data_IF_249599512611
#
_entry.id   IF_249599512611
#
_cell.length_a   1.000
_cell.length_b   1.000
_cell.length_c   1.000
_cell.angle_alpha   90.00
_cell.angle_beta   90.00
_cell.angle_gamma   90.00
#
_symmetry.space_group_name_H-M   'P 1'
#
loop_
_entity.id
_entity.type
_entity.pdbx_description
1 polymer ?
#
# COMPACT_ATOMS: atom_id res chain seq x y z
N UNK A 1 47.07 -4.10 34.72
CA UNK A 1 46.00 -4.03 33.39
C UNK A 1 45.11 -4.46 33.80
N UNK A 2 44.28 -5.21 34.72
CA UNK A 2 42.93 -5.82 34.96
C UNK A 2 42.22 -4.58 35.97
N UNK A 3 42.83 -4.11 36.46
CA UNK A 3 42.22 -3.32 37.54
C UNK A 3 41.69 -1.73 36.43
N UNK A 4 42.42 -1.43 36.03
CA UNK A 4 42.00 -0.12 34.93
C UNK A 4 40.93 -0.63 33.91
N UNK A 5 40.20 -1.61 33.61
CA UNK A 5 39.43 -1.85 32.67
C UNK A 5 38.23 -2.19 34.03
N UNK A 6 38.32 -2.50 35.35
CA UNK A 6 37.15 -2.75 35.89
C UNK A 6 36.73 -1.14 36.30
N UNK A 7 37.60 0.00 36.58
CA UNK A 7 37.12 1.41 36.79
C UNK A 7 36.47 1.94 35.41
N UNK A 8 37.14 1.52 34.34
CA UNK A 8 36.53 2.14 33.24
C UNK A 8 34.79 1.52 32.55
N UNK A 9 34.88 0.26 33.30
CA UNK A 9 33.31 0.06 33.17
C UNK A 9 32.40 0.12 33.81
N UNK A 10 32.71 0.12 35.17
CA UNK A 10 31.69 1.13 36.19
C UNK A 10 30.88 2.22 36.00
N UNK A 11 31.16 3.29 35.21
CA UNK A 11 30.67 4.38 34.82
C UNK A 11 29.89 3.84 33.76
N UNK A 12 30.48 3.11 32.41
CA UNK A 12 29.51 2.65 31.40
C UNK A 12 28.31 2.01 31.69
N UNK A 13 28.46 0.76 32.74
CA UNK A 13 27.36 0.07 33.12
C UNK A 13 26.13 1.03 34.02
N UNK A 14 26.70 2.38 34.66
CA UNK A 14 25.47 3.15 35.90
C UNK A 14 24.62 3.94 34.55
N UNK A 15 25.62 4.42 33.43
CA UNK A 15 25.45 5.32 32.29
C UNK A 15 24.13 4.00 31.34
N UNK A 16 24.72 2.64 31.56
CA UNK A 16 24.01 2.10 30.78
C UNK A 16 22.15 1.87 31.55
N UNK A 17 22.52 2.16 32.79
CA UNK A 17 21.74 1.09 33.48
C UNK A 17 20.35 2.99 33.96
N UNK A 18 21.17 4.05 34.01
CA UNK A 18 20.28 5.09 33.75
C UNK A 18 19.90 5.66 32.75
N UNK A 19 20.44 5.36 31.71
CA UNK A 19 19.59 5.15 30.29
C UNK A 19 18.20 4.40 30.29
N UNK A 20 18.59 3.30 30.45
CA UNK A 20 17.23 1.98 30.72
C UNK A 20 16.03 2.75 31.82
N UNK A 21 16.83 2.88 32.98
CA UNK A 21 15.16 3.14 34.03
C UNK A 21 15.07 4.92 33.37
N UNK A 22 15.38 5.75 32.47
CA UNK A 22 14.90 6.81 32.07
C UNK A 22 14.04 6.15 30.86
N UNK A 23 14.23 5.59 30.07
CA UNK A 23 13.21 4.81 28.71
C UNK A 23 11.85 4.57 29.68
N UNK A 24 12.56 3.69 30.68
CA UNK A 24 10.71 2.64 31.91
C UNK A 24 10.34 4.16 32.31
N UNK A 25 10.57 5.26 32.85
CA UNK A 25 9.97 6.15 33.25
C UNK A 25 9.16 7.05 32.56
N UNK A 26 9.90 7.26 31.05
CA UNK A 26 9.18 7.49 29.71
C UNK A 26 7.94 7.13 29.44
N UNK A 27 8.15 5.44 29.46
CA UNK A 27 7.00 4.75 29.24
C UNK A 27 5.82 4.45 30.05
N UNK A 28 6.16 4.65 31.69
CA UNK A 28 5.21 4.55 32.72
C UNK A 28 4.57 5.93 32.65
N UNK A 29 5.02 7.09 32.67
CA UNK A 29 4.60 8.16 32.28
C UNK A 29 3.59 8.63 31.69
N UNK A 30 3.96 8.30 29.76
CA UNK A 30 3.03 8.19 28.76
C UNK A 30 2.16 7.47 29.19
N UNK A 31 2.30 6.21 29.42
CA UNK A 31 0.96 5.41 29.98
C UNK A 31 0.19 5.76 31.11
N UNK A 32 0.38 6.40 31.88
CA UNK A 32 -0.44 7.31 33.12
C UNK A 32 -1.44 8.31 32.38
N UNK A 33 -0.31 8.72 31.09
CA UNK A 33 -1.15 10.09 30.63
C UNK A 33 -2.03 9.71 29.04
N UNK A 34 -1.82 7.94 29.18
CA UNK A 34 -2.98 7.43 27.89
C UNK A 34 -4.24 8.51 27.90
N UNK A 35 -4.67 8.84 26.68
CA UNK A 35 -6.11 9.61 25.66
C UNK A 35 -6.86 8.32 25.85
N UNK A 36 -8.13 8.74 25.95
CA UNK A 36 -9.16 8.00 25.07
C UNK A 36 -9.29 8.39 23.55
N UNK A 37 -8.13 7.76 22.61
CA UNK A 37 -8.08 7.98 21.97
C UNK A 37 -7.98 6.96 20.29
N UNK A 38 -8.27 7.09 19.43
CA UNK A 38 -7.76 6.24 18.51
C UNK A 38 -6.50 6.84 17.70
N UNK A 39 -5.14 6.36 17.55
CA UNK A 39 -4.37 6.91 17.44
C UNK A 39 -4.14 5.91 16.11
N UNK A 40 -3.68 6.75 14.34
CA UNK A 40 -3.66 5.96 13.49
C UNK A 40 -2.36 5.97 13.12
N UNK A 41 -1.47 5.16 13.03
CA UNK A 41 0.29 5.01 12.41
C UNK A 41 0.31 4.87 10.78
N UNK A 42 0.63 5.98 10.41
CA UNK A 42 0.57 6.17 8.94
C UNK A 42 1.32 7.08 8.63
N UNK A 43 2.73 7.23 8.39
CA UNK A 43 3.91 7.87 7.99
C UNK A 43 3.75 8.66 7.01
N UNK A 44 3.00 8.15 5.74
CA UNK A 44 3.01 8.74 4.32
C UNK A 44 1.31 9.00 4.40
N UNK A 45 1.08 10.12 3.89
CA UNK A 45 -0.60 10.56 4.21
C UNK A 45 -0.47 11.60 2.43
N UNK A 46 0.40 11.45 1.67
CA UNK A 46 0.45 12.43 0.66
C UNK A 46 0.79 11.85 -0.92
N UNK A 47 0.94 10.12 -0.83
CA UNK A 47 0.98 9.54 -1.70
C UNK A 47 -0.41 9.23 -2.52
N UNK A 48 -1.45 9.40 -1.89
CA UNK A 48 -2.66 9.16 -2.77
C UNK A 48 -2.70 7.73 -3.13
N UNK A 49 -2.75 6.91 -2.24
CA UNK A 49 -2.36 5.14 -2.81
C UNK A 49 -3.33 4.41 -2.37
N UNK A 50 -3.70 3.23 -2.27
CA UNK A 50 -4.95 2.18 -1.58
C UNK A 50 -4.66 2.40 -0.26
N UNK A 51 -3.54 2.70 0.51
CA UNK A 51 -2.74 2.22 1.87
C UNK A 51 -3.71 3.72 2.93
N UNK A 52 -3.71 4.80 1.72
CA UNK A 52 -4.24 5.97 2.54
C UNK A 52 -5.74 6.35 2.57
N UNK A 53 -6.51 5.44 1.29
CA UNK A 53 -7.59 5.26 1.12
C UNK A 53 -8.44 4.40 2.23
N UNK A 54 -7.66 3.49 2.53
CA UNK A 54 -7.80 2.55 3.77
C UNK A 54 -7.92 3.32 5.35
N UNK A 55 -6.54 4.28 5.18
CA UNK A 55 -6.87 5.07 6.24
C UNK A 55 -8.02 6.05 6.99
N UNK A 56 -8.07 6.46 5.53
CA UNK A 56 -9.02 7.76 5.31
C UNK A 56 -10.64 7.16 5.61
N UNK A 57 -10.98 5.85 5.18
CA UNK A 57 -11.82 5.41 5.29
C UNK A 57 -11.94 4.63 6.91
N UNK A 58 -10.97 4.47 7.51
CA UNK A 58 -11.48 3.89 8.29
C UNK A 58 -11.07 5.01 10.03
N UNK A 59 -10.76 5.87 9.39
CA UNK A 59 -11.06 7.12 10.22
C UNK A 59 -12.27 7.60 9.91
N UNK A 60 -13.09 8.35 9.09
CA UNK A 60 -14.81 7.96 8.78
C UNK A 60 -15.66 6.87 9.72
N UNK A 61 -15.15 5.77 9.52
CA UNK A 61 -16.02 4.63 10.40
C UNK A 61 -16.06 5.12 11.49
N UNK A 62 -14.73 5.26 12.23
CA UNK A 62 -14.17 5.26 13.59
C UNK A 62 -14.87 6.35 14.49
N UNK A 63 -15.24 8.10 13.22
CA UNK A 63 -15.72 9.01 13.66
C UNK A 63 -17.29 8.75 14.25
N UNK A 64 -17.84 8.06 12.98
CA UNK A 64 -19.28 7.85 12.31
C UNK A 64 -19.76 6.98 13.83
N UNK A 65 -19.35 5.54 14.04
CA UNK A 65 -19.29 5.29 15.03
C UNK A 65 -18.98 5.48 16.51
N UNK A 66 -18.30 6.15 16.71
CA UNK A 66 -17.51 6.73 17.96
C UNK A 66 -17.41 8.46 18.14
N UNK A 67 -18.23 9.15 17.98
CA UNK A 67 -17.96 10.54 17.59
C UNK A 67 -17.11 11.27 18.85
N UNK A 68 -17.57 10.80 20.34
CA UNK A 68 -16.41 11.32 20.94
C UNK A 68 -15.32 10.69 21.60
N UNK A 69 -15.27 9.92 20.20
CA UNK A 69 -13.32 9.69 20.16
C UNK A 69 -12.36 10.20 19.29
N UNK A 70 -11.82 10.82 20.12
CA UNK A 70 -10.66 11.41 19.35
C UNK A 70 -10.16 10.70 18.10
N UNK A 71 -9.79 11.15 16.82
CA UNK A 71 -8.72 10.75 15.75
C UNK A 71 -7.53 11.18 15.83
N UNK A 72 -6.66 10.52 15.82
CA UNK A 72 -5.27 11.31 15.73
C UNK A 72 -4.43 10.56 14.83
N UNK A 73 -4.05 11.45 13.59
CA UNK A 73 -3.05 10.53 12.81
C UNK A 73 -1.79 11.58 13.00
N UNK A 74 -0.87 10.26 12.91
CA UNK A 74 1.05 10.44 13.24
C UNK A 74 1.30 10.21 11.40
N UNK A 75 2.02 11.37 11.16
CA UNK A 75 2.48 11.53 10.02
C UNK A 75 3.58 11.99 9.73
N UNK A 76 4.64 11.37 8.64
CA UNK A 76 5.76 11.90 8.44
C UNK A 76 6.13 13.35 7.67
N UNK A 77 4.67 14.05 6.96
CA UNK A 77 4.31 14.97 6.10
C UNK A 77 4.60 16.06 7.25
N UNK A 78 5.39 17.02 6.68
CA UNK A 78 5.75 18.15 7.68
C UNK A 78 4.44 19.20 7.61
N UNK A 79 3.82 19.56 6.47
CA UNK A 79 2.71 19.92 5.07
C UNK A 79 1.43 19.93 5.81
N UNK A 80 1.36 18.60 6.86
CA UNK A 80 -0.13 18.14 6.78
C UNK A 80 -0.95 18.41 7.86
N UNK A 81 -1.53 19.47 7.84
CA UNK A 81 -3.02 19.92 9.05
C UNK A 81 -4.20 19.25 9.02
N UNK A 82 -4.58 19.07 9.85
CA UNK A 82 -6.62 18.88 10.38
C UNK A 82 -7.23 19.22 8.90
N UNK A 83 -7.18 20.21 8.51
CA UNK A 83 -7.73 20.75 7.29
C UNK A 83 -7.32 19.92 5.66
N UNK A 84 -6.09 20.22 5.55
CA UNK A 84 -5.15 19.60 4.44
C UNK A 84 -5.69 18.47 4.31
N UNK A 85 -5.44 17.14 5.62
CA UNK A 85 -6.00 16.02 5.71
C UNK A 85 -7.04 15.75 4.87
N UNK A 86 -8.16 16.14 5.89
CA UNK A 86 -9.46 16.44 5.54
C UNK A 86 -9.58 16.64 4.22
N UNK A 87 -9.19 17.67 3.41
CA UNK A 87 -9.58 18.26 1.94
C UNK A 87 -8.55 16.96 0.78
N UNK A 88 -7.88 16.39 1.19
CA UNK A 88 -7.28 15.53 1.19
C UNK A 88 -7.99 13.99 0.85
N UNK A 89 -8.38 13.63 1.73
CA UNK A 89 -9.55 12.44 2.08
C UNK A 89 -10.73 12.86 1.48
N UNK A 90 -11.35 13.85 0.91
CA UNK A 90 -11.86 14.56 0.08
C UNK A 90 -11.72 14.68 -1.45
N UNK A 91 -10.70 15.11 -1.66
CA UNK A 91 -10.34 15.11 -3.46
C UNK A 91 -10.02 14.51 -3.41
N UNK A 92 -9.28 13.53 -3.01
CA UNK A 92 -8.30 12.00 -3.74
C UNK A 92 -9.69 10.76 -3.39
N UNK A 93 -9.86 10.60 -2.30
CA UNK A 93 -10.73 9.42 -2.21
C UNK A 93 -12.54 9.76 -2.00
N UNK A 94 -12.58 10.38 -2.17
CA UNK A 94 -14.40 11.17 -2.06
C UNK A 94 -14.50 10.96 -0.88
N UNK A 95 -14.04 10.64 0.68
CA UNK A 95 -13.68 10.56 1.96
C UNK A 95 -14.46 11.76 2.55
N UNK A 96 -15.57 12.06 3.13
CA UNK A 96 -15.87 13.13 4.04
C UNK A 96 -15.72 12.68 5.58
N UNK A 97 -15.27 13.70 6.08
CA UNK A 97 -14.94 13.37 7.55
C UNK A 97 -16.34 14.07 8.37
N UNK A 98 -16.78 13.38 9.74
CA UNK A 98 -17.39 14.10 10.37
C UNK A 98 -16.81 15.60 11.03
N UNK A 99 -15.27 15.37 11.46
CA UNK A 99 -14.54 16.52 12.19
C UNK A 99 -12.78 16.42 11.58
N UNK A 100 -12.02 17.40 11.58
CA UNK A 100 -10.97 17.19 11.28
C UNK A 100 -10.16 16.15 12.05
N UNK A 101 -9.26 15.22 11.55
CA UNK A 101 -8.21 14.74 12.88
C UNK A 101 -7.20 15.42 13.20
N UNK A 102 -6.99 15.27 14.42
CA UNK A 102 -5.77 15.50 15.06
C UNK A 102 -4.55 15.09 14.17
N UNK A 103 -3.63 15.82 14.26
CA UNK A 103 -1.91 15.49 13.61
C UNK A 103 -0.85 15.78 14.72
N UNK A 104 -0.05 14.56 14.63
CA UNK A 104 1.22 14.18 15.37
C UNK A 104 2.57 14.26 13.95
N UNK A 105 2.93 15.29 14.06
CA UNK A 105 4.04 15.05 12.99
C UNK A 105 4.95 14.43 13.49
N UNK A 106 5.42 13.28 12.47
CA UNK A 106 7.29 12.60 13.32
C UNK A 106 8.36 13.00 12.01
N UNK A 107 9.12 12.85 12.91
CA UNK A 107 10.85 14.03 12.27
C UNK A 107 11.35 12.83 11.73
N UNK A 108 11.64 11.63 12.17
CA UNK A 108 12.22 10.30 12.11
C UNK A 108 11.75 9.48 10.94
N UNK A 109 10.69 9.39 10.13
CA UNK A 109 10.60 9.11 8.63
C UNK A 109 11.27 8.59 8.17
N UNK A 110 12.16 9.34 8.34
CA UNK A 110 13.98 8.65 7.14
C UNK A 110 13.92 7.41 7.55
N UNK A 111 14.01 6.96 8.77
CA UNK A 111 14.43 5.56 9.35
C UNK A 111 13.75 4.40 8.78
N UNK A 112 12.03 4.78 8.30
CA UNK A 112 11.46 3.87 7.11
C UNK A 112 11.40 3.93 5.95
N UNK A 113 12.51 4.82 5.49
CA UNK A 113 12.83 4.81 4.45
C UNK A 113 14.16 3.59 3.37
N UNK A 114 13.69 3.08 2.58
CA UNK A 114 14.64 1.86 1.65
C UNK A 114 16.08 2.86 2.37
N UNK A 115 16.16 3.56 1.36
CA UNK A 115 17.22 4.11 0.86
C UNK A 115 18.22 4.65 2.07
N UNK A 116 17.69 4.75 3.25
CA UNK A 116 18.98 4.42 4.40
C UNK A 116 19.18 3.76 4.32
N UNK A 117 18.65 2.06 3.85
CA UNK A 117 18.98 0.66 4.10
C UNK A 117 19.72 -0.02 2.59
N UNK A 118 20.57 0.15 2.32
CA UNK A 118 20.84 -0.43 0.61
C UNK A 118 21.59 -1.79 1.12
N UNK A 119 21.18 -2.32 2.05
CA UNK A 119 21.64 -3.68 2.44
C UNK A 119 20.72 -4.02 3.89
N UNK A 120 20.08 -5.19 3.99
CA UNK A 120 19.20 -5.59 4.92
C UNK A 120 18.25 -4.68 5.07
N UNK A 121 17.64 -4.41 4.30
CA UNK A 121 16.38 -2.92 3.99
C UNK A 121 15.03 -3.43 4.96
N UNK A 122 14.66 -5.07 4.63
CA UNK A 122 13.62 -5.25 5.69
C UNK A 122 13.55 -5.57 7.49
N UNK A 123 14.92 -5.57 7.69
CA UNK A 123 14.99 -5.73 9.46
C UNK A 123 15.71 -4.17 9.42
N UNK A 124 15.98 -3.43 8.70
CA UNK A 124 16.68 -1.91 8.76
C UNK A 124 15.21 -1.34 8.90
N UNK A 125 14.50 -0.87 8.51
CA UNK A 125 12.98 -0.33 8.36
C UNK A 125 12.04 -0.87 9.48
N UNK A 126 12.24 -2.36 9.81
CA UNK A 126 11.37 -2.73 10.92
C UNK A 126 11.89 -2.04 11.75
N UNK A 127 13.21 -1.79 12.44
CA UNK A 127 13.68 -1.42 13.30
C UNK A 127 13.63 0.16 13.51
N UNK A 128 13.49 0.26 12.37
CA UNK A 128 13.32 2.24 12.20
C UNK A 128 11.84 2.27 12.10
N UNK A 129 11.38 1.61 12.19
CA UNK A 129 9.34 1.52 12.53
C UNK A 129 9.32 1.88 14.10
N UNK A 130 9.97 0.84 14.85
CA UNK A 130 9.94 0.98 16.39
C UNK A 130 10.77 2.10 16.84
N UNK A 131 11.70 2.60 16.25
CA UNK A 131 12.51 4.34 16.81
C UNK A 131 11.03 5.22 16.01
N UNK A 132 10.50 5.46 14.71
CA UNK A 132 9.61 6.48 14.78
C UNK A 132 8.37 5.98 15.50
N UNK A 133 7.83 4.35 15.84
CA UNK A 133 6.98 4.88 16.84
C UNK A 133 6.86 4.87 18.29
N UNK A 134 8.25 4.86 18.55
CA UNK A 134 8.47 5.36 19.99
C UNK A 134 8.77 7.10 19.97
N UNK A 135 8.91 7.74 19.17
CA UNK A 135 8.32 8.72 18.34
C UNK A 135 7.07 9.14 18.76
N UNK A 136 6.17 9.09 18.03
CA UNK A 136 4.94 8.82 18.24
C UNK A 136 4.04 8.82 19.27
N UNK A 137 4.33 7.80 20.05
CA UNK A 137 3.88 7.57 21.14
C UNK A 137 4.39 8.28 22.61
N UNK A 138 5.46 8.86 22.15
CA UNK A 138 6.60 10.31 23.39
C UNK A 138 5.37 10.70 23.47
N UNK A 139 5.26 11.72 22.16
CA UNK A 139 4.31 12.47 21.65
C UNK A 139 3.08 12.72 22.53
N UNK A 140 2.16 11.41 21.53
CA UNK A 140 1.11 10.83 22.47
C UNK A 140 0.40 9.30 21.90
N UNK A 141 0.12 9.15 23.19
CA UNK A 141 -0.29 7.81 23.65
C UNK A 141 -1.89 7.86 23.64
N UNK A 142 -2.28 7.28 22.57
CA UNK A 142 -3.97 6.77 22.47
C UNK A 142 -3.90 5.27 23.38
N UNK A 143 -5.42 5.54 23.46
CA UNK A 143 -6.22 4.03 24.14
C UNK A 143 -5.54 3.25 23.16
N UNK A 144 -6.48 3.05 21.34
CA UNK A 144 -6.22 2.49 20.70
C UNK A 144 -4.92 2.81 19.68
N UNK A 145 -4.51 2.00 19.69
CA UNK A 145 -3.51 2.30 18.14
C UNK A 145 -3.60 1.51 17.20
N UNK A 146 -4.19 2.28 15.85
CA UNK A 146 -4.21 1.44 14.71
C UNK A 146 -3.02 1.41 13.67
N UNK A 147 -2.58 0.54 13.24
CA UNK A 147 -1.47 0.42 12.15
C UNK A 147 -2.15 0.05 10.76
N UNK A 148 -2.12 1.34 9.98
CA UNK A 148 -2.56 0.82 8.84
C UNK A 148 -1.20 0.79 7.33
N UNK A 149 0.35 1.38 7.89
CA UNK A 149 0.68 1.60 6.92
C UNK A 149 1.57 -0.20 7.00
N UNK A 150 1.63 -1.39 8.05
CA UNK A 150 2.20 -2.41 8.14
C UNK A 150 3.43 -2.39 8.66
N UNK A 151 3.89 -2.07 9.67
CA UNK A 151 4.83 -1.98 10.82
C UNK A 151 4.65 -2.73 11.94
N UNK A 152 4.72 -3.95 11.98
CA UNK A 152 4.19 -4.86 12.54
C UNK A 152 5.43 -5.01 13.98
N UNK A 153 6.84 -4.20 13.59
CA UNK A 153 7.64 -4.07 14.78
C UNK A 153 7.51 -2.97 15.47
N UNK A 154 6.28 -2.07 15.40
CA UNK A 154 5.64 -1.19 16.43
C UNK A 154 4.72 -1.59 17.59
N UNK A 155 4.37 -2.92 17.36
CA UNK A 155 3.23 -3.44 18.01
C UNK A 155 3.26 -3.70 19.31
N UNK A 156 4.90 -4.14 19.57
CA UNK A 156 5.32 -4.43 21.32
C UNK A 156 5.56 -3.29 21.84
N UNK A 157 5.85 -2.51 21.04
CA UNK A 157 6.26 -0.57 21.84
C UNK A 157 4.76 -0.30 22.13
N UNK A 158 4.02 -0.36 20.99
CA UNK A 158 2.56 0.31 21.55
C UNK A 158 1.77 -0.47 22.72
N UNK A 159 2.39 -1.87 22.72
CA UNK A 159 1.57 -2.54 24.04
C UNK A 159 2.14 -2.06 25.04
N UNK A 160 3.86 -1.44 25.49
CA UNK A 160 4.53 -1.29 26.09
C UNK A 160 3.86 -0.18 26.51
N UNK A 161 3.96 0.87 25.98
CA UNK A 161 3.08 1.96 26.35
C UNK A 161 1.37 2.18 27.06
N UNK A 162 1.45 1.07 26.43
CA UNK A 162 -0.23 0.54 26.96
C UNK A 162 -1.71 0.61 26.25
N UNK A 163 -1.05 0.65 24.52
CA UNK A 163 -2.13 0.33 23.87
C UNK A 163 -3.06 -0.49 23.49
N UNK A 164 -4.10 -0.93 22.90
CA UNK A 164 -4.67 -1.43 22.20
C UNK A 164 -4.78 -1.80 20.65
N UNK A 165 -3.53 -2.50 20.76
CA UNK A 165 -3.00 -2.90 19.15
C UNK A 165 -4.07 -3.01 18.00
N UNK A 166 -4.36 -2.96 17.47
CA UNK A 166 -5.29 -3.09 15.75
C UNK A 166 -4.40 -2.90 14.55
N UNK A 167 -4.43 -3.53 14.04
CA UNK A 167 -3.50 -3.57 12.32
C UNK A 167 -4.84 -3.59 11.53
N UNK A 168 -4.74 -3.20 10.16
CA UNK A 168 -5.15 -3.75 8.80
C UNK A 168 -4.15 -3.71 8.14
N UNK A 169 -3.65 -5.22 7.66
CA UNK A 169 -2.58 -5.26 6.87
C UNK A 169 -3.01 -5.82 5.50
N UNK A 170 -2.65 -5.02 4.71
CA UNK A 170 -2.70 -4.40 3.56
C UNK A 170 -1.74 -6.38 2.62
N UNK A 171 -0.71 -6.37 2.84
CA UNK A 171 0.04 -7.75 2.48
C UNK A 171 1.16 -7.79 3.66
N UNK A 172 1.84 -8.72 3.85
CA UNK A 172 2.71 -9.26 5.38
C UNK A 172 3.98 -8.95 5.02
N UNK A 173 4.64 -8.43 5.51
CA UNK A 173 6.20 -7.70 5.64
C UNK A 173 7.38 -8.70 4.90
N UNK A 174 6.74 -9.62 4.86
CA UNK A 174 7.40 -11.22 4.57
C UNK A 174 6.65 -12.29 4.66
N UNK A 175 6.24 -13.09 3.15
CA UNK A 175 5.30 -14.30 2.95
C UNK A 175 6.29 -15.52 2.98
N UNK A 176 5.22 -16.59 2.73
CA UNK A 176 5.69 -17.79 2.84
C UNK A 176 5.90 -18.09 1.22
N UNK A 177 5.06 -17.65 0.44
CA UNK A 177 6.04 -17.32 -1.29
C UNK A 177 6.79 -16.76 -1.64
N UNK A 178 7.86 -15.54 -0.56
CA UNK A 178 8.86 -15.27 -0.58
C UNK A 178 9.76 -16.03 -0.33
N UNK A 179 9.84 -17.06 1.01
CA UNK A 179 10.40 -18.08 1.24
C UNK A 179 10.85 -19.07 0.20
N UNK A 180 9.64 -19.52 -0.22
CA UNK A 180 9.32 -20.88 -1.07
C UNK A 180 10.55 -20.03 -2.48
N UNK A 181 10.25 -19.04 -2.77
CA UNK A 181 10.66 -18.20 -4.14
C UNK A 181 11.41 -18.73 -4.10
N UNK A 182 12.51 -17.94 -2.84
CA UNK A 182 14.40 -17.84 -2.84
C UNK A 182 14.31 -19.01 -2.47
N UNK A 183 13.89 -20.07 -2.31
CA UNK A 183 14.23 -21.77 -2.34
C UNK A 183 14.53 -22.36 -3.50
N UNK A 184 13.51 -21.99 -4.26
CA UNK A 184 13.38 -22.13 -5.98
C UNK A 184 14.32 -21.13 -7.05
N UNK A 185 15.31 -20.36 -6.52
CA UNK A 185 16.05 -19.49 -7.73
C UNK A 185 15.22 -18.78 -8.66
N UNK A 186 13.57 -18.14 -8.32
CA UNK A 186 13.32 -17.19 -9.44
C UNK A 186 13.45 -15.56 -8.97
N UNK A 187 14.02 -15.55 -10.12
CA UNK A 187 14.29 -13.91 -10.34
C UNK A 187 13.10 -12.85 -10.74
N UNK A 188 12.92 -11.92 -9.59
CA UNK A 188 11.67 -10.79 -9.94
C UNK A 188 12.11 -9.80 -9.08
N UNK A 189 11.80 -8.30 -9.46
CA UNK A 189 12.52 -7.36 -8.77
C UNK A 189 12.79 -6.74 -7.60
N UNK A 190 12.59 -7.84 -6.74
CA UNK A 190 12.88 -8.03 -5.31
C UNK A 190 14.46 -8.95 -5.26
N UNK A 191 14.97 -9.51 -6.46
CA UNK A 191 16.08 -10.51 -5.94
C UNK A 191 17.00 -9.70 -7.06
N UNK A 192 17.97 -9.63 -6.61
CA UNK A 192 19.11 -8.91 -7.06
C UNK A 192 19.45 -10.10 -7.89
N UNK A 193 19.74 -10.00 -9.39
CA UNK A 193 20.40 -10.92 -9.88
C UNK A 193 21.98 -11.51 -10.01
N UNK A 194 22.96 -10.79 -9.12
CA UNK A 194 24.05 -10.93 -8.26
C UNK A 194 23.78 -12.12 -7.34
N UNK A 195 23.20 -11.89 -6.47
CA UNK A 195 22.54 -12.70 -5.11
C UNK A 195 22.23 -13.85 -5.71
N UNK A 196 21.03 -14.29 -6.66
CA UNK A 196 20.64 -15.14 -7.91
C UNK A 196 21.50 -16.50 -7.94
N UNK A 197 22.69 -16.22 -8.55
CA UNK A 197 23.72 -16.86 -9.20
C UNK A 197 24.79 -17.47 -8.56
N UNK A 198 24.61 -17.57 -6.71
CA UNK A 198 25.73 -18.29 -5.81
C UNK A 198 24.45 -18.92 -5.15
N UNK A 199 25.39 -19.86 -5.11
CA UNK A 199 24.41 -20.86 -3.81
C UNK A 199 24.59 -20.16 -2.34
N UNK A 200 25.71 -20.09 -1.74
CA UNK A 200 25.90 -19.74 -0.52
C UNK A 200 25.28 -18.15 -0.34
N UNK A 201 25.55 -17.25 -0.94
CA UNK A 201 24.39 -16.12 -0.63
C UNK A 201 22.74 -16.52 -0.86
N UNK A 202 22.46 -17.07 -1.58
CA UNK A 202 21.34 -17.43 -1.01
C UNK A 202 20.74 -18.21 -0.21
N UNK A 203 21.80 -19.35 0.33
CA UNK A 203 21.30 -20.05 1.47
C UNK A 203 21.49 -18.87 2.77
N UNK A 204 22.02 -18.22 2.60
CA UNK A 204 22.42 -16.86 3.82
C UNK A 204 20.86 -16.21 3.35
N UNK A 205 20.74 -15.37 2.33
CA UNK A 205 19.59 -15.42 2.80
C UNK A 205 18.27 -15.92 3.21
N UNK A 206 17.93 -17.05 2.68
CA UNK A 206 16.84 -18.19 2.97
C UNK A 206 17.10 -18.22 4.81
N UNK A 207 18.59 -17.99 4.89
CA UNK A 207 18.31 -17.99 6.93
C UNK A 207 17.99 -16.58 7.59
N UNK A 208 18.47 -15.71 6.74
CA UNK A 208 17.99 -14.18 7.17
C UNK A 208 16.53 -13.87 7.32
N UNK A 209 15.75 -14.34 6.05
CA UNK A 209 14.29 -14.58 5.84
C UNK A 209 13.58 -15.64 7.00
N UNK A 210 14.72 -16.91 6.95
CA UNK A 210 13.67 -17.87 8.34
C UNK A 210 13.60 -16.87 10.05
N UNK A 211 14.79 -16.17 10.42
CA UNK A 211 15.23 -15.34 11.13
C UNK A 211 14.25 -14.14 11.26
N UNK A 212 14.00 -13.72 9.94
CA UNK A 212 13.25 -12.64 10.04
C UNK A 212 11.48 -13.07 10.18
N UNK A 213 11.59 -13.60 9.55
CA UNK A 213 9.97 -14.79 9.32
C UNK A 213 9.53 -14.61 11.15
N UNK A 214 10.15 -15.57 11.84
CA UNK A 214 10.65 -15.51 13.41
C UNK A 214 10.02 -14.46 14.28
N UNK A 215 10.65 -13.78 13.56
CA UNK A 215 10.70 -12.25 14.11
C UNK A 215 9.51 -11.41 14.30
N UNK A 216 9.21 -11.63 12.81
CA UNK A 216 7.92 -11.04 12.39
C UNK A 216 6.63 -11.76 13.21
N UNK A 217 6.71 -12.96 13.63
CA UNK A 217 5.79 -14.00 14.05
C UNK A 217 5.43 -13.51 15.33
N UNK A 218 6.63 -13.37 15.73
CA UNK A 218 6.55 -12.35 17.55
C UNK A 218 6.03 -11.47 17.75
N UNK A 219 6.69 -10.42 16.55
CA UNK A 219 5.62 -8.88 17.34
C UNK A 219 4.90 -8.94 16.42
N UNK A 220 4.30 -10.00 15.19
CA UNK A 220 2.71 -9.57 14.86
C UNK A 220 1.81 -10.25 15.41
N UNK A 221 2.30 -11.31 16.99
CA UNK A 221 1.03 -11.75 17.64
C UNK A 221 0.54 -10.70 18.84
N UNK A 222 1.65 -9.83 19.04
CA UNK A 222 0.96 -8.60 19.66
C UNK A 222 -0.05 -7.76 19.80
N UNK A 223 -0.33 -8.04 18.28
CA UNK A 223 -2.03 -7.54 17.82
C UNK A 223 -3.35 -7.74 18.34
N UNK A 224 -3.52 -7.08 19.21
CA UNK A 224 -5.16 -7.53 19.49
C UNK A 224 -6.11 -7.75 18.74
N UNK A 225 -6.40 -7.34 17.87
CA UNK A 225 -7.33 -7.69 16.30
C UNK A 225 -6.33 -6.88 14.96
N UNK A 226 -6.38 -8.28 14.36
CA UNK A 226 -5.48 -7.76 12.96
C UNK A 226 -6.84 -8.14 12.03
N UNK A 227 -7.37 -6.91 10.85
CA UNK A 227 -7.54 -7.05 10.01
C UNK A 227 -6.87 -7.22 9.02
N UNK A 228 -7.18 -8.19 7.96
CA UNK A 228 -6.49 -8.87 6.62
C UNK A 228 -7.14 -7.90 5.35
N UNK A 229 -6.88 -7.79 4.40
CA UNK A 229 -7.40 -7.21 3.19
C UNK A 229 -8.07 -8.34 2.37
N UNK A 230 -7.63 -9.68 2.44
CA UNK A 230 -7.89 -10.90 1.43
C UNK A 230 -7.61 -12.49 2.24
N UNK A 231 -8.27 -13.17 1.48
CA UNK A 231 -8.00 -14.44 1.79
C UNK A 231 -6.71 -14.64 1.69
N UNK A 232 -6.06 -14.72 0.46
CA UNK A 232 -4.29 -14.88 0.62
C UNK A 232 -3.66 -14.22 1.65
N UNK A 233 -4.07 -12.98 2.12
CA UNK A 233 -2.96 -12.16 3.36
C UNK A 233 -3.62 -13.10 4.39
N UNK A 234 -4.81 -13.27 4.98
CA UNK A 234 -5.29 -13.99 6.15
C UNK A 234 -4.36 -15.34 6.28
N UNK A 235 -4.23 -16.12 5.26
CA UNK A 235 -3.90 -17.15 4.98
C UNK A 235 -2.46 -17.28 5.46
N UNK A 236 -1.80 -16.04 5.17
CA UNK A 236 -0.06 -15.97 5.73
C UNK A 236 -0.38 -15.94 7.16
N UNK A 237 -0.83 -14.62 7.13
CA UNK A 237 -0.97 -13.51 8.67
C UNK A 237 -1.05 -15.15 10.08
N UNK A 238 -2.37 -15.90 9.38
CA UNK A 238 -2.65 -16.76 10.55
C UNK A 238 -1.50 -17.98 10.59
N UNK A 239 -0.88 -18.70 9.80
CA UNK A 239 0.17 -19.16 9.35
C UNK A 239 1.83 -18.42 10.71
N UNK A 240 1.30 -17.27 10.24
CA UNK A 240 2.97 -16.50 10.65
C UNK A 240 2.96 -15.86 12.07
N UNK A 241 1.89 -15.18 12.51
CA UNK A 241 1.46 -14.68 13.39
C UNK A 241 0.63 -15.73 14.67
N UNK A 242 0.31 -16.35 14.17
CA UNK A 242 -0.38 -17.17 15.78
C UNK A 242 -1.33 -17.40 16.25
N UNK A 243 -2.60 -16.04 15.30
CA UNK A 243 -3.32 -15.42 16.45
C UNK A 243 -4.85 -15.64 15.56
N UNK A 244 -5.04 -16.72 15.31
CA UNK A 244 -5.92 -17.27 14.23
C UNK A 244 -7.10 -16.50 15.20
N UNK A 245 -7.80 -16.59 15.82
CA UNK A 245 -9.01 -16.15 17.04
C UNK A 245 -9.43 -14.62 16.61
N UNK A 246 -8.14 -13.88 16.23
CA UNK A 246 -8.08 -12.33 16.39
C UNK A 246 -7.71 -11.95 14.92
N UNK A 247 -7.58 -13.05 14.22
CA UNK A 247 -7.69 -12.28 12.74
C UNK A 247 -8.84 -12.34 12.28
N UNK A 248 -9.93 -10.96 11.54
CA UNK A 248 -10.63 -11.01 11.15
C UNK A 248 -10.65 -9.93 9.28
N UNK A 249 -11.44 -11.09 7.99
CA UNK A 249 -10.98 -10.65 6.63
C UNK A 249 -11.77 -9.83 6.84
N UNK A 250 -11.67 -8.00 6.26
CA UNK A 250 -11.87 -7.22 5.81
C UNK A 250 -11.35 -6.30 5.08
N UNK A 251 -11.89 -6.57 3.35
CA UNK A 251 -11.63 -5.84 2.05
C UNK A 251 -11.28 -4.49 2.29
N UNK A 252 -10.70 -4.33 1.31
CA UNK A 252 -10.54 -2.92 1.10
C UNK A 252 -11.28 -2.14 1.15
N UNK A 253 -11.97 -1.11 1.10
CA UNK A 253 -13.25 -0.36 1.18
C UNK A 253 -13.24 0.24 -0.18
N UNK A 254 -14.05 -0.49 -0.83
CA UNK A 254 -14.63 0.04 -2.37
C UNK A 254 -15.87 0.77 -2.22
N UNK A 255 -16.01 2.10 -2.02
CA UNK A 255 -17.24 2.66 -2.30
C UNK A 255 -17.51 2.57 -3.68
N UNK A 256 -18.35 1.71 -3.93
CA UNK A 256 -18.97 1.69 -5.31
C UNK A 256 -20.59 2.14 -5.35
N UNK A 257 -21.13 3.01 -4.67
CA UNK A 257 -22.38 3.30 -4.39
C UNK A 257 -22.31 4.85 -6.01
N UNK A 258 -21.26 5.57 -5.76
CA UNK A 258 -21.39 6.45 -6.84
C UNK A 258 -20.95 5.85 -8.20
N UNK A 259 -20.40 4.89 -8.56
CA UNK A 259 -20.12 4.37 -9.30
C UNK A 259 -21.32 3.53 -10.52
N UNK A 260 -21.75 3.08 -9.48
CA UNK A 260 -23.09 1.85 -9.94
C UNK A 260 -24.43 2.77 -10.02
N UNK A 261 -24.67 4.32 -9.96
CA UNK A 261 -25.11 4.97 -10.31
C UNK A 261 -24.88 5.63 -11.79
N UNK A 262 -23.81 5.29 -12.40
CA UNK A 262 -23.19 5.80 -13.84
C UNK A 262 -23.96 5.16 -14.72
N UNK A 263 -24.05 6.05 -16.01
CA UNK A 263 -25.11 5.34 -17.11
C UNK A 263 -24.35 4.43 -17.78
N UNK A 264 -24.57 3.17 -17.99
CA UNK A 264 -24.27 2.59 -19.05
C UNK A 264 -23.76 2.17 -20.17
N UNK A 265 -25.11 3.25 -20.82
CA UNK A 265 -25.26 3.75 -22.28
C UNK A 265 -24.19 4.39 -22.66
N UNK A 266 -22.68 4.35 -23.49
CA UNK A 266 -21.62 5.33 -23.86
C UNK A 266 -21.85 5.36 -25.41
N UNK A 267 -21.50 6.86 -25.67
CA UNK A 267 -21.41 7.33 -27.13
C UNK A 267 -20.27 6.33 -27.11
N UNK A 268 -19.98 5.41 -28.66
CA UNK A 268 -18.89 4.25 -28.99
C UNK A 268 -18.15 4.94 -30.11
N UNK A 269 -18.22 6.09 -30.06
CA UNK A 269 -17.42 6.92 -31.47
C UNK A 269 -16.30 7.17 -31.22
N UNK A 270 -15.80 6.71 -29.87
CA UNK A 270 -14.23 6.57 -29.45
C UNK A 270 -14.07 6.04 -28.24
N UNK A 271 -14.12 4.68 -28.65
CA UNK A 271 -14.29 3.47 -27.32
C UNK A 271 -13.11 4.11 -26.14
N UNK A 272 -12.99 3.95 -25.10
CA UNK A 272 -12.37 4.17 -24.25
C UNK A 272 -11.55 3.45 -23.24
N UNK A 273 -10.20 3.59 -22.81
CA UNK A 273 -9.79 2.04 -22.34
C UNK A 273 -9.10 3.10 -20.94
N UNK A 274 -9.40 2.69 -19.29
CA UNK A 274 -8.76 3.23 -18.76
C UNK A 274 -8.13 2.47 -17.94
N UNK A 275 -6.65 2.96 -17.38
CA UNK A 275 -6.02 2.38 -16.48
C UNK A 275 -5.40 3.07 -15.10
N UNK A 276 -6.02 2.68 -14.18
CA UNK A 276 -6.29 3.33 -12.86
C UNK A 276 -4.96 3.07 -11.94
N UNK A 277 -3.81 3.51 -11.90
CA UNK A 277 -2.71 3.60 -11.01
C UNK A 277 -1.54 4.68 -10.51
N UNK A 278 -0.85 4.05 -9.54
CA UNK A 278 -0.10 5.30 -9.65
C UNK A 278 1.11 4.42 -10.63
N UNK A 279 2.29 6.24 -10.63
CA UNK A 279 2.96 5.74 -11.79
C UNK A 279 4.43 5.26 -11.22
N UNK A 280 4.66 3.94 -11.11
CA UNK A 280 5.62 3.05 -10.50
C UNK A 280 5.71 1.79 -11.31
N UNK A 281 6.51 1.37 -10.74
CA UNK A 281 7.61 0.03 -12.00
C UNK A 281 6.27 -0.73 -11.94
N UNK A 282 6.62 -1.09 -10.36
CA UNK A 282 5.58 -2.43 -10.82
C UNK A 282 3.86 -2.45 -11.02
N UNK A 283 3.78 -1.56 -11.45
CA UNK A 283 2.06 -1.49 -11.87
C UNK A 283 2.51 -1.49 -13.46
N UNK A 284 3.67 -1.71 -14.45
CA UNK A 284 4.27 -2.22 -15.66
C UNK A 284 2.93 -1.09 -16.68
N UNK A 285 3.04 -0.12 -16.55
CA UNK A 285 1.94 0.86 -17.48
C UNK A 285 2.61 1.03 -19.09
N UNK A 286 4.26 0.37 -19.20
CA UNK A 286 4.90 0.77 -20.13
C UNK A 286 4.04 -0.48 -20.99
N UNK A 287 4.18 -1.99 -20.40
CA UNK A 287 3.31 -3.20 -20.95
C UNK A 287 1.96 -3.08 -21.72
N UNK A 288 1.19 -1.76 -20.93
CA UNK A 288 -0.45 -1.62 -21.26
C UNK A 288 -0.02 -0.90 -22.51
N UNK A 289 0.70 0.43 -22.57
CA UNK A 289 0.94 1.19 -23.56
C UNK A 289 1.32 0.32 -25.24
N UNK A 290 2.43 -0.24 -24.52
CA UNK A 290 2.83 -1.12 -26.15
C UNK A 290 1.97 -2.42 -26.55
N UNK A 291 1.05 -3.00 -25.39
CA UNK A 291 -0.17 -3.86 -26.07
C UNK A 291 -0.69 -3.12 -26.87
N UNK A 292 -1.25 -1.88 -25.91
CA UNK A 292 -2.32 -0.95 -26.76
C UNK A 292 -1.88 -0.48 -28.24
N UNK A 293 -0.45 -0.52 -28.42
CA UNK A 293 0.13 0.10 -29.71
C UNK A 293 -0.30 -0.85 -30.81
N UNK A 294 0.23 -2.32 -30.31
CA UNK A 294 -0.23 -3.15 -30.99
C UNK A 294 -1.57 -3.50 -31.46
N UNK A 295 -2.65 -3.31 -30.55
CA UNK A 295 -4.06 -3.79 -30.83
C UNK A 295 -4.35 -2.58 -32.06
N UNK A 296 -4.20 -0.81 -31.84
CA UNK A 296 -4.22 -0.48 -32.46
C UNK A 296 -3.87 -0.66 -34.09
N UNK A 297 -2.36 -0.88 -34.15
CA UNK A 297 -1.62 -1.02 -35.21
C UNK A 297 -2.42 -2.49 -36.26
N UNK A 298 -3.34 -3.19 -35.42
CA UNK A 298 -4.36 -4.20 -35.76
C UNK A 298 -5.53 -4.26 -35.93
N UNK A 299 -5.80 -2.71 -35.76
CA UNK A 299 -6.91 -2.38 -35.77
C UNK A 299 -7.88 -2.23 -37.57
N UNK A 300 -8.77 -3.36 -37.81
CA UNK A 300 -9.70 -2.57 -38.95
C UNK A 300 -10.03 -1.10 -39.25
N UNK A 301 -9.70 -0.84 -40.61
CA UNK A 301 -9.74 0.77 -40.70
C UNK A 301 -11.61 1.23 -40.61
N UNK A 302 -12.40 0.45 -40.47
CA UNK A 302 -13.40 0.52 -40.31
C UNK A 302 -14.28 0.53 -39.00
N UNK A 303 -13.22 0.21 -37.90
CA UNK A 303 -13.60 0.44 -36.52
C UNK A 303 -12.96 1.59 -35.80
N UNK A 304 -13.94 2.30 -35.16
CA UNK A 304 -13.21 3.43 -34.48
C UNK A 304 -11.89 3.34 -33.59
N UNK A 305 -10.75 3.64 -33.52
CA UNK A 305 -9.52 4.22 -33.02
C UNK A 305 -10.23 4.60 -31.50
N UNK A 306 -9.58 3.40 -30.65
CA UNK A 306 -10.00 3.40 -29.16
C UNK A 306 -9.30 4.60 -28.50
N UNK A 307 -9.39 5.06 -26.93
CA UNK A 307 -8.44 5.72 -26.83
C UNK A 307 -7.85 4.94 -25.31
N UNK A 308 -6.61 5.45 -24.95
CA UNK A 308 -5.76 4.71 -23.29
C UNK A 308 -6.06 6.52 -22.82
N UNK A 309 -6.47 5.76 -21.64
CA UNK A 309 -6.63 6.84 -20.26
C UNK A 309 -5.18 6.35 -19.28
N UNK A 310 -4.23 6.72 -18.90
CA UNK A 310 -3.74 6.75 -17.84
C UNK A 310 -4.29 7.27 -16.90
N UNK A 311 -4.59 7.39 -15.41
CA UNK A 311 -4.66 7.92 -14.49
C UNK A 311 -4.37 7.65 -13.23
N UNK A 312 -3.77 8.42 -12.86
CA UNK A 312 -2.39 8.33 -11.58
C UNK A 312 -1.72 9.19 -10.98
N UNK A 313 -1.52 9.09 -9.43
CA UNK A 313 -0.90 9.86 -8.92
C UNK A 313 0.85 9.71 -8.96
N UNK A 314 1.50 10.98 -9.02
CA UNK A 314 2.78 11.25 -9.34
C UNK A 314 3.52 11.47 -7.69
N UNK A 315 4.39 10.52 -7.12
CA UNK A 315 4.70 11.19 -5.17
C UNK A 315 5.72 11.74 -5.72
N UNK A 316 6.77 11.56 -6.56
CA UNK A 316 8.01 12.49 -6.70
C UNK A 316 8.87 12.47 -8.00
N UNK A 317 10.03 12.96 -7.62
CA UNK A 317 10.50 13.43 -9.29
C UNK A 317 10.59 11.91 -9.92
N UNK A 318 10.71 10.81 -9.51
CA UNK A 318 10.94 9.59 -10.21
C UNK A 318 9.90 9.22 -10.74
N UNK A 319 8.55 9.54 -10.06
CA UNK A 319 7.30 8.91 -10.62
C UNK A 319 6.84 10.02 -11.90
N UNK A 320 7.31 11.41 -11.33
CA UNK A 320 7.31 12.30 -12.85
C UNK A 320 8.23 11.72 -13.81
N UNK A 321 9.32 11.11 -13.82
CA UNK A 321 10.08 10.68 -14.75
C UNK A 321 9.69 10.05 -16.12
N UNK A 322 8.85 8.55 -14.77
CA UNK A 322 8.09 7.57 -15.73
C UNK A 322 7.28 8.19 -16.30
N UNK A 323 6.26 9.30 -15.71
CA UNK A 323 5.05 9.19 -16.44
C UNK A 323 5.79 10.46 -17.94
N UNK A 324 6.56 10.88 -18.04
CA UNK A 324 7.37 11.43 -19.09
C UNK A 324 7.93 10.49 -20.16
N UNK A 325 8.83 9.76 -19.01
CA UNK A 325 9.08 8.21 -20.19
C UNK A 325 7.56 7.72 -21.02
N UNK A 326 6.59 7.53 -20.57
CA UNK A 326 5.72 7.46 -21.17
C UNK A 326 5.11 7.81 -21.99
N UNK A 327 5.03 9.04 -22.45
CA UNK A 327 4.96 10.15 -22.98
C UNK A 327 5.51 9.95 -24.05
N UNK A 328 7.03 10.15 -24.07
CA UNK A 328 8.12 10.05 -24.97
C UNK A 328 7.95 8.13 -25.61
N UNK A 329 7.56 7.28 -25.14
CA UNK A 329 7.27 6.42 -25.16
C UNK A 329 6.26 6.28 -26.55
N UNK A 330 4.77 6.66 -25.85
CA UNK A 330 3.94 7.21 -26.76
C UNK A 330 4.02 7.73 -28.37
N UNK A 331 4.79 8.39 -28.42
CA UNK A 331 5.55 9.50 -29.24
C UNK A 331 6.02 8.40 -30.00
N UNK A 332 7.26 7.40 -29.75
CA UNK A 332 7.67 6.68 -30.37
C UNK A 332 7.06 5.84 -31.13
N UNK A 333 5.98 5.09 -30.30
CA UNK A 333 5.23 4.62 -30.49
C UNK A 333 3.74 4.24 -32.05
N UNK A 334 3.82 6.18 -32.12
CA UNK A 334 3.26 6.88 -33.01
C UNK A 334 1.78 6.78 -32.48
N UNK A 335 1.27 6.79 -31.39
CA UNK A 335 0.00 6.56 -30.57
C UNK A 335 -0.51 7.51 -29.68
N UNK A 336 0.82 8.50 -29.71
CA UNK A 336 0.59 9.96 -28.58
C UNK A 336 -0.81 10.86 -29.11
N UNK A 337 -1.38 10.79 -30.17
CA UNK A 337 -2.87 11.18 -30.14
C UNK A 337 -4.18 10.88 -29.85
N UNK A 338 -3.40 9.36 -29.15
CA UNK A 338 -4.77 8.25 -28.93
C UNK A 338 -4.21 7.54 -27.21
N UNK A 339 -3.19 8.25 -26.48
CA UNK A 339 -3.19 8.32 -25.47
C UNK A 339 -3.33 9.75 -24.29
N UNK A 340 -3.98 9.36 -23.44
CA UNK A 340 -4.22 10.62 -22.52
C UNK A 340 -3.74 10.09 -20.75
N UNK A 341 -2.97 11.08 -20.35
CA UNK A 341 -2.01 11.24 -19.19
C UNK A 341 -2.69 12.03 -18.41
N UNK A 342 -3.66 11.42 -17.47
CA UNK A 342 -4.51 12.31 -16.33
C UNK A 342 -3.65 11.97 -14.87
N UNK A 343 -3.00 13.21 -14.62
CA UNK A 343 -2.03 13.12 -13.47
C UNK A 343 -2.39 13.96 -12.36
N UNK A 344 -2.70 13.21 -11.04
CA UNK A 344 -3.37 13.76 -9.67
C UNK A 344 -4.44 14.26 -9.51
N UNK A 345 -5.77 13.62 -10.60
CA UNK A 345 -6.99 14.05 -10.97
C UNK A 345 -8.08 14.23 -9.61
N UNK A 346 -9.26 14.59 -9.32
CA UNK A 346 -9.63 14.51 -8.71
C UNK A 346 -10.35 13.67 -8.36
N UNK A 347 -10.84 13.03 -7.21
CA UNK A 347 -11.72 11.89 -7.09
C UNK A 347 -13.61 12.20 -8.16
N UNK A 348 -13.53 13.13 -7.87
CA UNK A 348 -14.73 13.50 -9.36
C UNK A 348 -14.54 13.19 -10.28
N UNK A 349 -13.40 13.54 -11.03
CA UNK A 349 -12.98 13.66 -12.31
C UNK A 349 -12.34 12.45 -12.49
N UNK A 350 -12.11 11.14 -11.71
CA UNK A 350 -11.76 10.17 -12.03
C UNK A 350 -12.74 9.49 -11.99
N UNK A 351 -14.04 9.82 -10.96
CA UNK A 351 -15.74 8.55 -11.36
C UNK A 351 -16.17 9.58 -12.70
N UNK A 352 -15.81 10.55 -13.37
CA UNK A 352 -16.09 10.32 -15.07
C UNK A 352 -15.31 9.83 -16.19
N UNK A 353 -14.27 9.82 -15.60
CA UNK A 353 -13.17 8.86 -16.38
C UNK A 353 -13.79 7.44 -16.53
N UNK A 354 -13.61 6.77 -15.22
CA UNK A 354 -14.54 5.74 -15.28
C UNK A 354 -15.76 5.36 -15.89
N UNK A 355 -16.61 6.56 -15.74
CA UNK A 355 -18.17 5.89 -16.40
C UNK A 355 -18.27 6.43 -17.80
N UNK A 356 -17.08 7.09 -18.40
CA UNK A 356 -16.88 6.72 -19.99
C UNK A 356 -16.28 5.77 -20.21
N UNK A 357 -15.49 5.31 -19.78
CA UNK A 357 -14.86 3.40 -19.71
C UNK A 357 -15.04 2.51 -20.41
N UNK A 358 -14.98 2.15 -21.29
CA UNK A 358 -15.86 1.08 -22.14
C UNK A 358 -15.08 -0.25 -20.75
N UNK A 359 -13.57 -0.05 -21.22
CA UNK A 359 -12.69 -1.47 -20.75
C UNK A 359 -11.69 -0.64 -19.51
N UNK A 360 -11.42 -1.44 -18.49
CA UNK A 360 -10.61 -1.09 -17.40
C UNK A 360 -8.93 -1.97 -17.60
N UNK A 361 -7.97 -1.61 -17.23
CA UNK A 361 -6.51 -2.80 -17.95
C UNK A 361 -6.11 -2.08 -16.83
N UNK A 362 -5.69 -3.28 -15.95
CA UNK A 362 -4.73 -3.76 -14.65
C UNK A 362 -3.36 -4.79 -15.09
N UNK A 363 -2.01 -3.96 -15.05
CA UNK A 363 -0.98 -5.35 -15.50
C UNK A 363 -0.37 -4.99 -14.38
N UNK A 364 -0.40 -5.04 -13.16
CA UNK A 364 0.29 -5.37 -11.75
C UNK A 364 0.19 -7.02 -11.85
N UNK A 365 1.60 -7.70 -11.62
CA UNK A 365 1.56 -9.10 -11.16
C UNK A 365 1.45 -8.88 -9.64
N UNK A 366 0.84 -10.25 -9.30
CA UNK A 366 0.68 -10.33 -7.80
C UNK A 366 0.22 -9.70 -7.16
N UNK A 367 -0.61 -8.92 -7.69
CA UNK A 367 -1.39 -7.64 -6.92
C UNK A 367 -2.33 -7.87 -5.81
N UNK A 368 -1.49 -7.09 -4.62
CA UNK A 368 -2.34 -7.88 -3.42
C UNK A 368 -3.67 -7.69 -3.24
N UNK A 369 -4.53 -7.10 -4.02
CA UNK A 369 -6.40 -6.76 -3.97
C UNK A 369 -6.56 -6.37 -5.44
N UNK A 370 -6.18 -4.68 -5.75
CA UNK A 370 -6.71 -4.36 -6.54
C UNK A 370 -7.68 -3.62 -6.74
N UNK A 371 -8.27 -2.57 -6.06
CA UNK A 371 -9.34 -1.26 -5.64
C UNK A 371 -9.42 -0.87 -7.24
N UNK A 372 -9.02 -1.23 -8.09
CA UNK A 372 -9.27 -0.50 -9.20
C UNK A 372 -10.15 -1.49 -10.29
N UNK A 373 -9.49 -2.61 -9.96
CA UNK A 373 -10.88 -3.52 -10.66
C UNK A 373 -12.41 -3.62 -10.42
N UNK A 374 -11.96 -3.55 -9.13
CA UNK A 374 -13.43 -3.75 -8.24
C UNK A 374 -14.20 -2.25 -8.95
N UNK A 375 -13.36 -0.59 -8.99
CA UNK A 375 -14.02 0.38 -9.26
C UNK A 375 -14.47 0.22 -11.18
N UNK A 376 -13.57 -0.61 -11.77
CA UNK A 376 -14.03 -0.66 -13.52
C UNK A 376 -15.10 -1.89 -13.42
N UNK A 377 -15.74 -2.72 -12.45
CA UNK A 377 -16.54 -3.48 -12.30
C UNK A 377 -17.85 -2.73 -12.12
N UNK A 378 -17.71 -1.88 -10.80
CA UNK A 378 -18.62 -1.10 -10.47
C UNK A 378 -18.98 0.36 -11.47
N UNK A 379 -18.03 0.63 -12.09
CA UNK A 379 -18.42 1.48 -13.40
C UNK A 379 -19.18 1.24 -14.64
N UNK A 380 -19.13 -0.61 -14.60
CA UNK A 380 -19.60 -0.91 -15.92
C UNK A 380 -18.33 -1.17 -16.50
N UNK A 381 -17.35 -0.91 -16.23
CA UNK A 381 -16.11 -1.27 -16.84
C UNK A 381 -16.01 -2.74 -17.29
N UNK A 382 -15.38 -2.95 -18.52
CA UNK A 382 -15.02 -4.58 -18.97
C UNK A 382 -13.50 -4.65 -17.97
N UNK A 383 -13.02 -5.09 -16.73
CA UNK A 383 -12.16 -5.15 -16.60
C UNK A 383 -11.04 -6.22 -16.99
N UNK A 384 -10.02 -5.98 -17.80
CA UNK A 384 -9.07 -6.67 -18.08
C UNK A 384 -7.38 -6.43 -17.40
N UNK A 385 -6.62 -7.64 -16.97
CA UNK A 385 -5.79 -8.00 -16.85
C UNK A 385 -4.77 -8.86 -16.77
N UNK A 386 -3.50 -8.76 -16.42
CA UNK A 386 -2.19 -9.87 -15.91
C UNK A 386 -2.45 -11.39 -15.67
N UNK A 387 -2.47 -12.40 -15.83
CA UNK A 387 -2.38 -13.60 -14.57
C UNK A 387 -1.50 -14.20 -14.94
N UNK A 388 -1.12 -14.54 -12.93
CA UNK A 388 -2.07 -14.73 -12.01
C UNK A 388 -1.77 -13.39 -11.44
N UNK A 389 -3.18 -12.73 -11.11
CA UNK A 389 -3.46 -12.28 -9.74
C UNK A 389 -3.94 -12.66 -8.60
N UNK A 390 -3.35 -12.95 -7.71
CA UNK A 390 -3.31 -13.96 -6.41
C UNK A 390 -4.69 -13.77 -5.52
N UNK A 391 -5.79 -12.66 -6.12
CA UNK A 391 -6.45 -12.31 -5.41
C UNK A 391 -8.04 -12.03 -6.57
N UNK A 392 -7.65 -12.53 -7.71
CA UNK A 392 -8.68 -12.74 -8.45
C UNK A 392 -10.17 -13.90 -8.38
N UNK A 393 -9.72 -14.96 -7.11
CA UNK A 393 -10.38 -16.06 -6.35
C UNK A 393 -11.96 -14.55 -5.33
N UNK A 394 -11.37 -13.92 -4.75
CA UNK A 394 -11.92 -13.25 -3.85
C UNK A 394 -13.19 -12.02 -4.51
N UNK A 395 -12.19 -11.53 -5.29
CA UNK A 395 -13.35 -10.23 -6.77
C UNK A 395 -13.95 -10.76 -7.90
N UNK A 396 -13.66 -11.92 -8.35
CA UNK A 396 -14.08 -12.55 -9.50
C UNK A 396 -14.96 -13.81 -9.57
N UNK A 397 -15.33 -14.22 -8.44
CA UNK A 397 -16.02 -15.92 -8.08
C UNK A 397 -17.25 -15.83 -9.65
N UNK A 398 -17.36 -15.18 -9.96
CA UNK A 398 -18.68 -15.17 -11.07
C UNK A 398 -18.37 -13.60 -12.47
N UNK A 399 -17.29 -13.49 -12.86
CA UNK A 399 -17.32 -12.43 -14.17
C UNK A 399 -16.56 -12.95 -15.18
N UNK A 400 -16.09 -13.06 -16.80
CA UNK A 400 -15.60 -13.28 -17.39
C UNK A 400 -14.18 -12.02 -17.43
N UNK A 401 -13.52 -12.58 -16.81
CA UNK A 401 -11.81 -12.11 -16.73
C UNK A 401 -10.94 -12.68 -18.27
N UNK A 402 -10.67 -11.40 -18.82
CA UNK A 402 -9.82 -11.66 -20.05
C UNK A 402 -8.57 -11.47 -19.98
N UNK A 403 -7.66 -12.53 -20.06
CA UNK A 403 -6.51 -12.58 -19.98
C UNK A 403 -5.95 -11.49 -20.84
N UNK A 404 -5.01 -10.62 -20.12
CA UNK A 404 -4.37 -10.08 -21.41
C UNK A 404 -3.42 -10.25 -22.49
N UNK A 405 -3.56 -11.70 -22.80
CA UNK A 405 -3.04 -12.25 -24.19
C UNK A 405 -3.87 -12.07 -25.02
N UNK A 406 -5.38 -12.29 -24.55
CA UNK A 406 -6.39 -12.42 -25.60
C UNK A 406 -6.63 -10.61 -26.29
N UNK A 407 -6.42 -10.01 -25.35
CA UNK A 407 -6.66 -8.17 -25.81
C UNK A 407 -6.09 -7.58 -26.94
N UNK A 408 -4.52 -8.23 -26.67
CA UNK A 408 -3.47 -8.22 -27.95
C UNK A 408 -3.95 -8.52 -29.15
N UNK A 409 -5.10 -9.43 -29.31
CA UNK A 409 -5.23 -10.12 -30.68
C UNK A 409 -6.55 -10.09 -30.91
N UNK A 410 -7.50 -9.39 -29.78
CA UNK A 410 -8.99 -9.50 -30.27
C UNK A 410 -9.60 -7.96 -29.74
N UNK A 411 -9.39 -7.07 -30.13
CA UNK A 411 -10.02 -6.12 -29.97
C UNK A 411 -11.33 -5.74 -30.23
N UNK A 412 -11.65 -6.91 -31.55
CA UNK A 412 -12.90 -6.82 -32.35
C UNK A 412 -13.79 -7.07 -31.51
N UNK A 413 -13.49 -8.11 -30.62
CA UNK A 413 -14.87 -8.73 -29.46
C UNK A 413 -15.11 -7.29 -28.95
N UNK A 414 -14.05 -6.35 -28.29
CA UNK A 414 -14.18 -5.64 -27.47
C UNK A 414 -15.49 -4.17 -27.95
N UNK A 415 -15.00 -3.79 -29.25
CA UNK A 415 -15.74 -3.21 -30.08
C UNK A 415 -17.06 -3.34 -30.70
N UNK A 416 -17.28 -4.62 -30.36
CA UNK A 416 -18.75 -5.16 -30.74
C UNK A 416 -19.46 -5.36 -29.87
N UNK A 417 -19.28 -5.18 -28.26
CA UNK A 417 -20.30 -4.76 -27.37
C UNK A 417 -20.32 -3.18 -26.67
#
# INVERSE_FOLDING_TARGET
MAKWLLFSTLPLGSLLLAFVIRLFLVVISCRRNRKKAMGFFHPYTNDGGGGERVLWCAVKAIQEESPDLDCVIYTGDHDASPKSLAARALDRFGVKFLHSPKVVHLYNRKWVEETMYPRFTMIGQSFGSVYLSWEALCKFTPLYYLDTSGYAFTYPIARLFGCKVITYTHYPTISLDMLSRVHEQNSMYNNDAFIAKSALLSWCKVVYYMIFSWMYGIVGSCAHLAMVNSSWTKSHIEKLWGITARIKRVYPPCDTSTLQVLPLERPMQSPKIISVAQFRPEKAHLLQLEAFAVAVKNLDADLPRPKLQFVGSCRNEADEKRLQDLRDRANQLKVDSDVEFHKNVLYSELVKLLGGAAVGIHSMVDEHFGISVVEYMASGAIPIGVFPIFHIIDILSCYMYLVFSVFAINLRVFLSC
#
